data_IF_147697852886
#
_entry.id   IF_147697852886
#
_cell.length_a   1.000
_cell.length_b   1.000
_cell.length_c   1.000
_cell.angle_alpha   90.00
_cell.angle_beta   90.00
_cell.angle_gamma   90.00
#
_symmetry.space_group_name_H-M   'P 1'
#
loop_
_entity.id
_entity.type
_entity.pdbx_description
1 polymer ?
#
# COMPACT_ATOMS: atom_id res chain seq x y z
N UNK A 1 15.89 9.53 11.84
CA UNK A 1 16.84 10.22 12.02
C UNK A 1 17.57 10.96 10.93
N UNK A 2 18.56 11.95 11.45
CA UNK A 2 19.01 12.78 10.23
C UNK A 2 20.35 12.41 10.06
N UNK A 3 21.40 12.60 8.76
CA UNK A 3 22.70 12.04 8.64
C UNK A 3 23.48 12.89 9.89
N UNK A 4 23.20 14.11 10.15
CA UNK A 4 24.30 15.13 10.95
C UNK A 4 23.67 14.24 12.28
N UNK A 5 22.97 13.84 12.80
CA UNK A 5 22.83 13.37 14.03
C UNK A 5 22.95 12.08 14.38
N UNK A 6 23.05 11.08 13.10
CA UNK A 6 23.39 10.19 13.11
C UNK A 6 25.53 10.09 13.52
N UNK A 7 25.85 10.71 12.30
CA UNK A 7 27.42 11.34 12.45
C UNK A 7 27.67 11.98 13.81
N UNK A 8 27.26 12.59 14.84
CA UNK A 8 27.39 13.00 16.27
C UNK A 8 27.10 11.79 16.67
N UNK A 9 26.10 10.77 16.85
CA UNK A 9 26.12 9.57 17.42
C UNK A 9 27.56 8.53 16.82
N UNK A 10 27.73 8.17 15.80
CA UNK A 10 28.96 7.72 15.68
C UNK A 10 30.54 8.35 15.90
N UNK A 11 30.26 9.94 15.68
CA UNK A 11 31.59 10.12 16.29
C UNK A 11 32.56 9.90 14.95
N UNK A 12 32.31 10.24 14.03
CA UNK A 12 32.75 9.71 12.42
C UNK A 12 31.86 10.51 11.26
N UNK A 13 32.21 11.02 9.88
CA UNK A 13 31.33 11.29 8.66
C UNK A 13 31.16 10.05 8.32
N UNK A 14 30.01 10.18 7.60
CA UNK A 14 29.53 8.89 6.56
C UNK A 14 29.32 9.66 5.38
N UNK A 15 29.53 8.79 3.87
CA UNK A 15 29.16 9.11 2.88
C UNK A 15 27.41 9.49 2.45
N UNK A 16 27.12 9.97 1.59
CA UNK A 16 25.42 10.25 1.63
C UNK A 16 24.78 8.78 1.46
N UNK A 17 25.32 7.90 0.33
CA UNK A 17 25.14 6.51 0.12
C UNK A 17 25.00 5.31 1.20
N UNK A 18 26.07 5.67 1.84
CA UNK A 18 26.13 4.73 3.13
C UNK A 18 25.04 5.14 3.67
N UNK A 19 25.24 6.29 4.30
CA UNK A 19 23.84 7.13 5.21
C UNK A 19 22.52 6.65 5.16
N UNK A 20 22.24 6.71 3.40
CA UNK A 20 20.86 6.09 2.89
C UNK A 20 20.73 4.77 2.88
N UNK A 21 21.93 3.85 3.11
CA UNK A 21 21.44 2.38 4.00
C UNK A 21 20.99 2.01 5.49
N UNK A 22 21.77 2.89 6.57
CA UNK A 22 21.60 3.29 7.25
C UNK A 22 19.98 3.83 7.66
N UNK A 23 19.78 4.60 6.78
CA UNK A 23 18.60 4.91 7.51
C UNK A 23 17.18 4.16 6.74
N UNK A 24 18.13 3.54 5.78
CA UNK A 24 16.51 2.28 5.41
C UNK A 24 16.23 1.77 6.52
N UNK A 25 17.38 0.74 6.93
CA UNK A 25 17.87 -0.35 7.92
C UNK A 25 16.94 0.50 9.45
N UNK A 26 17.37 1.53 9.62
CA UNK A 26 16.98 2.06 10.76
C UNK A 26 14.97 2.29 10.79
N UNK A 27 15.02 2.34 9.60
CA UNK A 27 13.31 2.80 9.61
C UNK A 27 12.63 1.77 9.17
N UNK A 28 13.16 0.20 8.64
CA UNK A 28 11.94 -0.78 8.38
C UNK A 28 12.59 -2.00 9.04
N UNK A 29 13.80 -2.09 9.95
CA UNK A 29 13.87 -3.37 9.75
C UNK A 29 13.27 -3.83 11.59
N UNK A 30 13.05 -4.81 11.13
CA UNK A 30 11.64 -5.27 12.52
C UNK A 30 12.50 -5.40 13.95
N UNK A 31 13.78 -5.56 14.07
CA UNK A 31 14.90 -5.34 15.41
C UNK A 31 15.29 -4.27 15.73
N UNK A 32 15.36 -3.61 15.04
CA UNK A 32 15.21 -1.45 15.52
C UNK A 32 14.46 -1.17 15.88
N UNK A 33 14.18 -0.68 17.47
CA UNK A 33 12.88 -0.22 17.96
C UNK A 33 12.61 1.00 17.31
N UNK A 34 11.61 1.36 17.93
CA UNK A 34 11.03 2.44 17.91
C UNK A 34 11.10 3.45 18.65
N UNK A 35 11.28 3.17 20.22
CA UNK A 35 12.43 4.09 21.35
C UNK A 35 13.03 3.90 20.98
N UNK A 36 14.35 2.96 21.10
CA UNK A 36 15.74 3.07 20.97
C UNK A 36 16.39 2.67 19.96
N UNK A 37 15.97 2.86 18.85
CA UNK A 37 15.97 2.45 17.44
C UNK A 37 17.52 3.80 17.08
N UNK A 38 17.69 4.65 17.48
CA UNK A 38 18.29 5.58 17.21
C UNK A 38 20.06 5.45 17.36
N UNK A 39 19.90 4.73 18.90
CA UNK A 39 20.91 4.24 19.29
C UNK A 39 21.57 2.94 19.48
N UNK A 40 20.29 1.61 18.80
CA UNK A 40 20.75 0.37 18.07
C UNK A 40 21.68 0.62 17.15
N UNK A 41 21.04 1.25 15.89
CA UNK A 41 21.52 1.61 14.77
C UNK A 41 22.85 2.30 15.08
N UNK A 42 23.10 3.57 15.86
CA UNK A 42 24.69 3.97 15.77
C UNK A 42 25.59 2.80 16.28
N UNK A 43 25.02 2.14 17.61
CA UNK A 43 26.17 1.17 18.25
C UNK A 43 25.88 -0.25 17.18
N UNK A 44 25.98 -0.76 16.11
CA UNK A 44 25.66 -2.10 15.40
C UNK A 44 26.43 -0.94 14.16
N UNK A 45 26.61 0.22 13.97
CA UNK A 45 27.72 0.73 13.06
C UNK A 45 28.99 0.75 13.73
N UNK A 46 29.18 1.49 15.39
CA UNK A 46 30.49 1.04 15.52
C UNK A 46 31.02 0.14 16.03
N UNK A 47 30.01 -0.77 16.35
CA UNK A 47 31.14 -2.31 16.60
C UNK A 47 31.15 -2.65 15.12
N UNK A 48 30.86 -2.97 14.48
CA UNK A 48 30.77 -3.92 13.16
C UNK A 48 30.87 -2.74 11.71
N UNK A 49 30.12 -1.27 11.87
CA UNK A 49 30.68 -1.03 10.40
C UNK A 49 29.56 -1.10 9.25
N UNK A 50 29.94 -0.57 8.14
CA UNK A 50 28.77 -0.99 7.14
C UNK A 50 28.21 -2.57 7.06
N UNK A 51 29.46 -3.46 6.96
CA UNK A 51 28.99 -4.58 6.51
C UNK A 51 27.74 -5.46 7.57
N UNK A 52 27.26 -4.90 8.48
CA UNK A 52 26.46 -5.61 9.72
C UNK A 52 25.21 -4.85 9.07
N UNK A 53 25.55 -3.39 8.64
CA UNK A 53 24.49 -2.80 8.30
C UNK A 53 23.68 -3.09 6.63
N UNK A 54 24.46 -3.48 5.90
CA UNK A 54 24.11 -4.13 4.67
C UNK A 54 23.55 -5.40 4.44
N UNK A 55 24.25 -6.27 5.48
CA UNK A 55 23.39 -7.64 5.54
C UNK A 55 22.41 -7.77 6.30
N UNK A 56 21.62 -6.40 7.33
CA UNK A 56 20.36 -6.17 7.45
C UNK A 56 19.18 -5.35 6.43
N UNK A 57 20.00 -5.64 5.31
CA UNK A 57 19.22 -5.00 4.02
C UNK A 57 17.83 -5.84 3.63
N UNK A 58 18.28 -6.74 3.78
CA UNK A 58 16.98 -8.02 3.20
C UNK A 58 15.72 -7.62 4.06
N UNK A 59 16.49 -8.17 5.56
CA UNK A 59 15.14 -7.98 6.13
C UNK A 59 14.48 -6.73 6.58
N UNK A 60 15.07 -5.84 6.27
CA UNK A 60 14.61 -4.32 5.92
C UNK A 60 13.57 -4.18 4.63
N UNK A 61 13.83 -4.16 3.91
CA UNK A 61 13.45 -4.55 2.56
C UNK A 61 11.96 -5.18 2.38
N UNK A 62 11.85 -6.44 2.99
CA UNK A 62 11.28 -7.20 3.29
C UNK A 62 9.66 -6.65 3.96
N UNK A 63 10.52 -6.04 5.26
CA UNK A 63 9.30 -5.49 6.40
C UNK A 63 8.76 -4.53 5.40
N UNK A 64 9.21 -3.11 4.78
CA UNK A 64 8.64 -2.20 4.01
C UNK A 64 7.96 -2.82 3.66
N UNK A 65 8.22 -3.90 2.10
CA UNK A 65 7.33 -4.50 1.08
C UNK A 65 6.06 -4.60 1.86
N UNK A 66 5.84 -5.39 3.23
CA UNK A 66 4.96 -6.36 3.83
C UNK A 66 4.30 -4.94 4.38
N UNK A 67 4.83 -4.27 5.52
CA UNK A 67 4.12 -2.59 5.68
C UNK A 67 3.30 -2.29 4.61
N UNK A 68 3.60 -1.93 3.26
CA UNK A 68 3.29 -1.14 2.50
C UNK A 68 2.27 -2.10 1.72
N UNK A 69 2.07 -3.51 1.87
CA UNK A 69 1.31 -4.35 1.66
C UNK A 69 0.05 -4.30 2.49
N UNK A 70 0.44 -4.21 3.78
CA UNK A 70 -1.04 -3.90 5.01
C UNK A 70 -1.24 -2.79 4.99
N UNK A 71 -0.63 -1.73 4.96
CA UNK A 71 -1.43 -0.43 4.43
C UNK A 71 -2.25 0.31 3.36
N UNK A 72 -1.96 -0.97 1.84
CA UNK A 72 -2.89 -0.97 1.11
C UNK A 72 -4.49 -1.56 1.38
N UNK A 73 -3.87 -3.29 2.33
CA UNK A 73 -5.06 -4.10 2.39
C UNK A 73 -5.63 -3.41 3.38
N UNK A 74 -5.35 -2.12 4.40
CA UNK A 74 -5.91 -1.33 5.43
C UNK A 74 -7.15 -0.55 4.41
N UNK A 75 -6.48 0.19 3.62
CA UNK A 75 -7.14 1.20 2.78
C UNK A 75 -8.55 -0.01 2.45
N UNK A 76 -8.27 -0.69 2.09
CA UNK A 76 -9.16 -1.71 1.37
C UNK A 76 -10.45 -2.23 1.88
N UNK A 77 -10.31 -2.11 3.36
CA UNK A 77 -10.94 -2.64 4.34
C UNK A 77 -12.08 -1.56 5.17
N UNK A 78 -11.02 -0.17 4.90
CA UNK A 78 -11.99 0.84 4.97
C UNK A 78 -13.10 1.45 3.97
N UNK A 79 -12.64 0.66 2.94
CA UNK A 79 -13.61 1.19 1.42
C UNK A 79 -14.67 0.12 2.05
N UNK A 80 -15.01 -1.49 2.42
CA UNK A 80 -15.55 -1.74 2.34
C UNK A 80 -16.37 -1.68 3.41
N UNK A 81 -15.79 -1.28 4.57
CA UNK A 81 -16.54 -0.90 5.83
C UNK A 81 -17.42 0.56 5.25
N UNK A 82 -17.22 1.53 4.60
CA UNK A 82 -17.90 2.53 3.99
C UNK A 82 -19.04 2.04 3.16
N UNK A 83 -19.13 0.84 2.32
CA UNK A 83 -19.97 -0.15 1.74
C UNK A 83 -20.63 -0.49 2.85
N UNK A 84 -20.51 -0.89 3.77
CA UNK A 84 -21.46 -1.73 4.58
C UNK A 84 -22.10 -0.88 5.26
N UNK A 85 -21.75 0.52 5.79
CA UNK A 85 -22.51 1.75 6.34
C UNK A 85 -23.77 2.16 4.97
N UNK A 86 -23.19 2.24 3.84
CA UNK A 86 -24.33 2.54 2.82
C UNK A 86 -25.37 1.77 2.79
N UNK A 87 -24.93 0.42 2.50
CA UNK A 87 -25.99 -0.70 2.41
C UNK A 87 -26.96 -0.69 3.91
N UNK A 88 -26.53 -0.65 5.35
CA UNK A 88 -26.82 -0.27 6.48
C UNK A 88 -27.91 0.89 6.22
N UNK A 89 -27.66 2.38 5.37
CA UNK A 89 -28.26 2.78 5.19
C UNK A 89 -29.65 2.81 3.97
N UNK A 90 -29.55 2.11 3.97
CA UNK A 90 -30.36 1.14 2.66
C UNK A 90 -30.46 1.89 1.41
N UNK A 91 -29.27 2.48 0.82
CA UNK A 91 -28.35 2.75 -0.18
C UNK A 91 -27.49 1.45 -0.44
N UNK A 92 -28.41 0.36 -2.02
CA UNK A 92 -27.64 -0.55 -2.44
C UNK A 92 -27.67 0.06 -3.78
N UNK A 93 -27.85 1.02 -4.39
CA UNK A 93 -27.44 1.03 -5.59
C UNK A 93 -26.05 0.37 -5.79
N UNK A 94 -24.76 0.94 -5.72
CA UNK A 94 -23.91 0.64 -5.77
C UNK A 94 -23.12 -1.05 -5.97
N UNK A 95 -23.49 -1.43 -5.32
CA UNK A 95 -24.14 -3.04 -4.88
C UNK A 95 -25.03 -4.11 -5.72
N UNK A 96 -26.07 -3.10 -5.98
CA UNK A 96 -26.55 -4.10 -6.84
C UNK A 96 -25.98 -3.46 -8.81
N UNK A 97 -25.34 -2.22 -8.78
CA UNK A 97 -24.56 -2.57 -10.13
C UNK A 97 -23.62 -2.85 -9.99
N UNK A 98 -22.59 -3.50 -9.14
CA UNK A 98 -21.42 -4.32 -8.89
C UNK A 98 -22.17 -5.53 -9.41
N UNK A 99 -23.10 -6.28 -8.40
CA UNK A 99 -23.44 -7.70 -8.96
C UNK A 99 -24.35 -8.18 -10.51
N UNK A 100 -24.76 -6.90 -10.77
CA UNK A 100 -25.40 -6.65 -12.34
C UNK A 100 -24.14 -6.85 -13.60
N UNK A 101 -23.52 -5.91 -12.73
CA UNK A 101 -21.98 -5.43 -13.82
C UNK A 101 -20.65 -6.91 -13.73
N UNK A 102 -20.54 -7.57 -12.89
CA UNK A 102 -20.20 -8.78 -12.74
C UNK A 102 -20.73 -10.15 -14.08
N UNK A 103 -22.03 -10.01 -13.62
CA UNK A 103 -22.94 -11.37 -14.68
C UNK A 103 -22.96 -10.46 -16.19
N UNK A 104 -22.64 -9.44 -16.33
CA UNK A 104 -22.61 -8.94 -17.98
C UNK A 104 -21.19 -9.12 -18.22
N UNK A 105 -20.10 -8.72 -17.34
CA UNK A 105 -19.21 -9.16 -17.96
C UNK A 105 -18.81 -10.41 -18.08
N UNK A 106 -18.99 -11.33 -16.96
CA UNK A 106 -18.71 -13.04 -17.85
C UNK A 106 -19.89 -13.45 -18.76
N UNK A 107 -20.26 -12.65 -19.48
CA UNK A 107 -21.39 -12.98 -20.61
C UNK A 107 -20.69 -12.26 -21.81
N UNK A 108 -20.50 -11.07 -22.06
CA UNK A 108 -19.96 -10.19 -22.95
C UNK A 108 -18.50 -11.18 -23.26
N UNK A 109 -18.37 -10.76 -25.05
CA UNK A 109 -16.97 -11.98 -25.70
C UNK A 109 -16.20 -10.61 -26.30
N UNK A 110 -16.81 -9.45 -26.21
CA UNK A 110 -15.92 -8.41 -27.26
C UNK A 110 -15.90 -7.07 -25.96
N UNK A 111 -15.12 -5.82 -26.42
CA UNK A 111 -15.20 -4.69 -25.73
C UNK A 111 -16.22 -3.99 -26.40
N UNK A 112 -16.38 -3.76 -27.60
CA UNK A 112 -17.70 -3.24 -28.22
C UNK A 112 -19.03 -3.94 -27.08
N UNK A 113 -19.33 -5.34 -27.00
CA UNK A 113 -20.53 -5.65 -26.11
C UNK A 113 -20.22 -4.81 -24.69
N UNK A 114 -19.16 -4.90 -24.10
CA UNK A 114 -18.76 -4.34 -22.61
C UNK A 114 -19.25 -3.05 -22.79
N UNK A 115 -18.96 -2.35 -24.04
CA UNK A 115 -19.32 -0.64 -24.36
C UNK A 115 -20.85 -0.56 -23.89
N UNK A 116 -21.42 -1.42 -24.51
CA UNK A 116 -23.18 -1.36 -24.63
C UNK A 116 -23.22 -1.63 -23.35
N UNK A 117 -23.28 -2.67 -22.69
CA UNK A 117 -23.44 -3.09 -21.21
C UNK A 117 -23.36 -2.19 -20.28
N UNK A 118 -21.98 -1.57 -20.24
CA UNK A 118 -21.73 -0.09 -19.64
C UNK A 118 -23.08 1.00 -19.62
N UNK A 119 -23.17 1.49 -21.23
CA UNK A 119 -24.07 2.02 -21.26
C UNK A 119 -24.96 2.08 -20.58
N UNK A 120 -26.02 0.76 -21.04
CA UNK A 120 -26.73 0.14 -20.19
C UNK A 120 -27.11 0.40 -18.50
N UNK A 121 -26.12 0.12 -17.86
CA UNK A 121 -25.78 0.21 -16.54
C UNK A 121 -25.79 1.73 -16.29
N UNK A 122 -25.01 2.34 -16.77
CA UNK A 122 -25.38 4.08 -16.81
C UNK A 122 -26.72 4.45 -16.61
N UNK A 123 -27.53 4.03 -17.98
CA UNK A 123 -28.97 4.59 -17.84
C UNK A 123 -29.46 4.30 -16.70
N UNK A 124 -29.22 2.56 -15.55
CA UNK A 124 -29.97 2.75 -15.12
C UNK A 124 -29.45 2.89 -13.42
N UNK A 125 -28.28 2.54 -12.84
CA UNK A 125 -27.58 3.50 -11.57
C UNK A 125 -26.58 4.30 -11.55
N UNK A 126 -26.79 4.98 -12.66
CA UNK A 126 -25.82 6.41 -12.94
C UNK A 126 -24.72 6.25 -13.09
N UNK A 127 -24.06 7.55 -13.80
CA UNK A 127 -22.71 6.51 -14.51
C UNK A 127 -21.55 6.82 -12.83
N UNK A 128 -21.50 7.98 -11.87
CA UNK A 128 -21.34 7.72 -10.93
C UNK A 128 -20.87 6.33 -10.34
N UNK A 129 -21.93 5.52 -10.18
CA UNK A 129 -22.01 4.24 -9.52
C UNK A 129 -21.65 3.51 -10.40
N UNK A 130 -21.89 3.40 -11.55
CA UNK A 130 -21.00 2.66 -12.41
C UNK A 130 -19.59 2.44 -12.30
N UNK A 131 -19.06 3.88 -12.47
CA UNK A 131 -17.76 4.28 -12.69
C UNK A 131 -17.06 3.76 -11.13
N UNK A 132 -18.08 3.70 -10.48
CA UNK A 132 -17.41 3.02 -8.85
C UNK A 132 -17.31 1.59 -8.90
N UNK A 133 -18.27 1.52 -9.61
CA UNK A 133 -18.57 -0.09 -9.57
C UNK A 133 -16.96 -1.33 -10.13
N UNK A 134 -17.09 -0.49 -11.61
CA UNK A 134 -16.01 -0.56 -12.45
C UNK A 134 -14.59 -0.91 -12.08
N UNK A 135 -14.78 0.12 -11.19
CA UNK A 135 -13.17 0.36 -10.46
C UNK A 135 -13.14 -0.74 -9.42
N UNK A 136 -14.32 -0.89 -8.82
CA UNK A 136 -13.95 -1.95 -7.44
C UNK A 136 -13.87 -3.12 -7.75
N UNK A 137 -14.05 -3.61 -8.78
CA UNK A 137 -14.27 -4.88 -9.58
C UNK A 137 -13.13 -4.98 -10.26
N UNK A 138 -12.40 -3.96 -11.09
CA UNK A 138 -11.33 -4.29 -12.27
C UNK A 138 -12.04 -4.65 -13.51
N UNK A 139 -13.21 -4.44 -13.50
CA UNK A 139 -13.63 -5.12 -14.57
C UNK A 139 -13.71 -3.98 -16.22
N UNK A 140 -12.16 -4.28 -16.37
CA UNK A 140 -11.99 -4.09 -17.84
C UNK A 140 -11.76 -5.04 -19.21
N UNK A 141 -11.71 -4.56 -20.46
CA UNK A 141 -11.98 -5.40 -21.46
C UNK A 141 -11.17 -5.05 -22.09
#
# INVERSE_FOLDING_TARGET
MTKQEFQKRIGAEISQKDYSIVEHVYTWHPSISEVEGKEQIAELYKSFGMPIIKNMMEAANYAETLDRAMAQAQRQVEELRKRIIRVAKGDLVVEQCITEAKKLFETVNDPHEWDVAVSYLKKRYGADAVDEAIKIEHLEM
#
